data_IF_579019189792
#
_entry.id   IF_579019189792
#
_cell.length_a   1.000
_cell.length_b   1.000
_cell.length_c   1.000
_cell.angle_alpha   90.00
_cell.angle_beta   90.00
_cell.angle_gamma   90.00
#
_symmetry.space_group_name_H-M   'P 1'
#
loop_
_entity.id
_entity.type
_entity.pdbx_description
1 polymer ?
#
# COMPACT_ATOMS: atom_id res chain seq x y z
N UNK A 1 25.48 14.55 -11.17
CA UNK A 1 24.84 15.08 -10.78
C UNK A 1 23.94 14.46 -9.99
N UNK A 2 25.28 13.41 -9.36
CA UNK A 2 24.11 11.84 -9.06
C UNK A 2 25.17 11.78 -7.57
N UNK A 3 25.31 12.37 -6.52
CA UNK A 3 26.44 12.31 -5.54
C UNK A 3 25.44 12.80 -3.93
N UNK A 4 25.07 14.04 -4.24
CA UNK A 4 24.22 14.50 -3.01
C UNK A 4 23.22 13.87 -2.27
N UNK A 5 22.40 13.09 -3.13
CA UNK A 5 21.32 12.20 -2.32
C UNK A 5 22.10 10.67 -1.79
N UNK A 6 22.96 10.27 -2.20
CA UNK A 6 23.68 9.45 -1.46
C UNK A 6 24.23 9.77 0.01
N UNK A 7 24.34 10.72 0.31
CA UNK A 7 25.13 11.58 1.33
C UNK A 7 23.87 11.72 2.33
N UNK A 8 23.01 12.28 2.28
CA UNK A 8 22.05 12.55 3.19
C UNK A 8 20.93 11.29 3.67
N UNK A 9 21.06 9.59 2.63
CA UNK A 9 20.44 8.39 3.43
C UNK A 9 21.37 7.99 4.20
N UNK A 10 22.89 8.41 4.42
CA UNK A 10 23.91 7.73 5.07
C UNK A 10 23.90 8.59 6.44
N UNK A 11 23.52 9.61 6.85
CA UNK A 11 23.24 10.39 7.95
C UNK A 11 22.38 10.48 8.57
N UNK A 12 21.47 9.43 8.43
CA UNK A 12 20.33 8.90 9.12
C UNK A 12 20.13 7.56 9.42
N UNK A 13 20.97 6.83 9.46
CA UNK A 13 21.71 5.65 9.79
C UNK A 13 22.34 5.46 11.19
N UNK A 14 23.23 6.50 11.56
CA UNK A 14 24.41 6.60 12.45
C UNK A 14 24.12 7.00 13.21
N UNK A 15 22.74 6.89 14.18
CA UNK A 15 22.71 7.79 15.60
C UNK A 15 21.93 6.81 16.88
N UNK A 16 22.49 5.84 16.89
CA UNK A 16 21.93 4.82 18.01
C UNK A 16 22.88 3.59 17.80
N UNK A 17 23.48 2.88 18.59
CA UNK A 17 23.94 2.68 19.55
C UNK A 17 25.38 2.26 20.19
N UNK A 18 25.61 3.11 21.30
CA UNK A 18 27.13 2.69 21.91
C UNK A 18 27.04 1.57 22.46
N UNK A 19 28.31 0.67 22.84
CA UNK A 19 28.97 0.21 24.18
C UNK A 19 28.92 -1.53 23.95
N UNK A 20 30.81 -1.89 23.98
CA UNK A 20 30.76 -3.74 23.87
C UNK A 20 30.32 -4.28 25.05
N UNK A 21 30.54 -5.81 25.04
CA UNK A 21 31.72 -6.84 24.77
C UNK A 21 31.74 -7.60 24.21
N UNK A 22 32.86 -8.93 23.97
CA UNK A 22 32.98 -9.81 23.47
C UNK A 22 32.90 -11.21 24.41
N UNK A 23 32.51 -12.27 24.04
CA UNK A 23 32.58 -13.69 24.12
C UNK A 23 32.51 -14.84 23.23
N UNK A 24 33.46 -15.74 22.75
CA UNK A 24 33.40 -17.15 22.91
C UNK A 24 32.26 -18.04 21.74
N UNK A 25 33.17 -18.38 20.75
CA UNK A 25 32.41 -19.66 19.77
C UNK A 25 32.53 -21.00 20.08
N UNK A 26 31.27 -21.70 21.03
CA UNK A 26 31.27 -23.17 21.02
C UNK A 26 30.34 -23.86 20.23
N UNK A 27 30.83 -24.71 19.66
CA UNK A 27 29.90 -25.25 18.51
C UNK A 27 29.50 -26.70 19.25
N UNK A 28 28.03 -26.98 19.56
CA UNK A 28 27.73 -28.24 20.51
C UNK A 28 27.16 -29.59 19.46
N UNK A 29 27.32 -30.31 19.01
CA UNK A 29 26.73 -31.68 18.24
C UNK A 29 25.66 -32.40 18.67
N UNK A 30 24.27 -32.61 18.27
CA UNK A 30 23.44 -33.35 18.61
C UNK A 30 22.96 -34.12 17.50
N UNK A 31 22.71 -35.52 18.06
CA UNK A 31 22.62 -36.14 17.17
C UNK A 31 21.07 -36.72 17.24
N UNK A 32 20.47 -36.78 16.44
CA UNK A 32 19.04 -37.02 15.99
C UNK A 32 18.87 -38.03 14.97
N UNK A 33 17.67 -39.21 15.43
CA UNK A 33 17.51 -40.28 14.42
C UNK A 33 15.91 -39.49 13.90
N UNK A 34 15.93 -39.92 12.80
CA UNK A 34 14.65 -39.59 11.87
C UNK A 34 13.48 -40.94 12.12
N UNK A 35 12.44 -40.98 12.23
CA UNK A 35 11.53 -41.77 12.01
C UNK A 35 11.57 -43.10 11.02
N UNK A 36 13.17 -43.30 10.45
CA UNK A 36 13.18 -43.90 8.96
C UNK A 36 14.31 -44.44 9.23
N UNK A 37 15.10 -44.16 10.72
CA UNK A 37 16.33 -44.99 11.27
C UNK A 37 18.02 -44.45 10.54
N UNK A 38 17.63 -43.41 9.87
CA UNK A 38 18.52 -42.90 9.07
C UNK A 38 19.44 -41.35 9.97
N UNK A 39 20.82 -41.61 10.82
CA UNK A 39 20.93 -40.64 10.89
C UNK A 39 21.44 -39.16 10.31
N UNK A 40 20.73 -38.40 10.69
CA UNK A 40 21.25 -37.41 10.82
C UNK A 40 21.88 -36.60 11.32
N UNK A 41 23.07 -36.38 11.20
CA UNK A 41 24.02 -35.37 12.14
C UNK A 41 23.69 -33.77 11.52
N UNK A 42 22.78 -33.23 12.72
CA UNK A 42 22.53 -31.74 12.93
C UNK A 42 24.02 -31.04 13.56
N UNK A 43 24.34 -30.24 12.80
CA UNK A 43 25.43 -29.49 13.30
C UNK A 43 24.89 -27.73 13.22
N UNK A 44 25.22 -27.51 14.76
CA UNK A 44 24.77 -26.10 15.23
C UNK A 44 26.18 -25.45 15.26
N UNK A 45 26.12 -24.58 14.86
CA UNK A 45 27.01 -23.56 14.46
C UNK A 45 26.85 -21.99 14.95
N UNK A 46 27.37 -20.86 15.78
CA UNK A 46 26.45 -19.61 16.50
C UNK A 46 27.87 -18.93 15.91
N UNK A 47 27.18 -18.19 14.51
CA UNK A 47 27.86 -17.10 14.15
C UNK A 47 27.61 -15.60 14.48
N UNK A 48 28.13 -15.49 15.10
CA UNK A 48 27.95 -13.99 15.70
C UNK A 48 26.72 -13.42 16.11
N UNK A 49 27.24 -12.24 16.48
CA UNK A 49 25.58 -11.18 16.24
C UNK A 49 25.13 -10.78 14.94
N UNK A 50 23.52 -10.79 15.11
CA UNK A 50 23.02 -10.83 13.66
C UNK A 50 23.08 -9.73 13.01
N UNK A 51 23.42 -8.72 13.16
CA UNK A 51 24.44 -7.48 12.56
C UNK A 51 25.56 -7.78 11.19
N UNK A 52 25.87 -8.87 11.27
CA UNK A 52 27.05 -10.01 11.13
C UNK A 52 26.71 -10.65 9.84
N UNK A 53 25.33 -11.62 10.16
CA UNK A 53 24.85 -12.47 9.69
C UNK A 53 24.37 -12.15 8.37
N UNK A 54 24.66 -11.84 7.47
CA UNK A 54 24.22 -11.93 5.98
C UNK A 54 23.79 -13.22 5.38
N UNK A 55 22.92 -13.83 5.31
CA UNK A 55 22.72 -14.91 5.26
C UNK A 55 23.30 -15.57 4.04
N UNK A 56 23.10 -14.45 2.57
CA UNK A 56 24.34 -15.05 1.72
C UNK A 56 25.64 -15.18 1.83
N UNK A 57 25.80 -15.07 2.63
CA UNK A 57 27.57 -15.32 3.11
C UNK A 57 27.72 -16.84 4.06
N UNK A 58 26.75 -17.07 4.98
CA UNK A 58 26.78 -18.52 5.11
C UNK A 58 26.23 -19.19 4.21
N UNK A 59 25.61 -19.04 3.28
CA UNK A 59 25.00 -20.00 2.19
C UNK A 59 26.43 -20.17 1.37
N UNK A 60 26.96 -19.06 1.06
CA UNK A 60 28.26 -19.61 0.21
C UNK A 60 29.53 -20.30 0.85
N UNK A 61 29.25 -20.31 2.40
CA UNK A 61 30.64 -21.12 2.94
C UNK A 61 30.21 -21.95 2.98
N UNK A 62 28.82 -22.37 3.63
CA UNK A 62 28.27 -23.48 3.46
C UNK A 62 28.48 -24.58 1.97
N UNK A 63 28.17 -23.95 0.85
CA UNK A 63 28.33 -24.47 -0.54
C UNK A 63 29.80 -24.62 -0.48
N UNK A 64 31.00 -23.92 -0.27
CA UNK A 64 32.06 -24.24 -0.05
C UNK A 64 32.95 -25.01 0.07
N UNK A 65 32.21 -25.51 1.54
CA UNK A 65 32.95 -26.55 2.52
C UNK A 65 32.22 -27.89 2.00
N UNK A 66 30.81 -27.57 1.86
CA UNK A 66 30.39 -28.62 0.62
C UNK A 66 30.78 -29.49 -0.15
N UNK A 67 31.87 -28.56 -1.28
CA UNK A 67 32.53 -28.65 -2.52
C UNK A 67 34.13 -29.26 -2.23
N UNK A 68 34.75 -28.49 -0.96
CA UNK A 68 35.98 -28.97 -1.01
C UNK A 68 35.90 -30.42 0.11
N UNK A 69 34.59 -31.42 0.42
CA UNK A 69 34.91 -32.14 0.78
C UNK A 69 33.83 -33.44 0.24
N UNK A 70 34.42 -33.20 -1.16
CA UNK A 70 33.82 -34.16 -2.74
C UNK A 70 35.24 -34.76 -2.59
N UNK A 71 35.38 -36.09 -2.88
CA UNK A 71 36.88 -36.20 -3.21
C UNK A 71 36.67 -36.39 -4.95
N UNK A 72 38.01 -36.06 -5.29
CA UNK A 72 38.14 -36.10 -7.10
C UNK A 72 38.35 -37.57 -7.02
N UNK A 73 36.75 -37.79 -7.99
CA UNK A 73 36.61 -38.93 -8.77
C UNK A 73 36.41 -38.78 -10.06
N UNK A 74 37.44 -39.69 -10.59
CA UNK A 74 37.85 -39.28 -12.13
C UNK A 74 36.76 -39.98 -12.96
N UNK A 75 36.53 -38.79 -14.10
CA UNK A 75 36.09 -39.18 -15.65
C UNK A 75 35.04 -39.89 -15.79
N UNK A 76 33.93 -39.07 -16.21
CA UNK A 76 32.92 -39.17 -17.59
C UNK A 76 32.03 -38.58 -17.63
N UNK A 77 32.27 -37.36 -18.54
CA UNK A 77 31.11 -35.93 -19.10
C UNK A 77 29.79 -36.95 -19.27
N UNK A 78 28.93 -36.77 -18.37
CA UNK A 78 27.64 -37.09 -18.77
C UNK A 78 26.70 -35.65 -18.61
N UNK A 79 27.05 -35.35 -19.47
CA UNK A 79 26.25 -33.81 -19.30
C UNK A 79 24.56 -34.19 -18.88
N UNK A 80 24.03 -33.19 -17.52
CA UNK A 80 22.76 -33.97 -17.69
C UNK A 80 21.89 -33.43 -18.70
N UNK A 81 21.21 -34.40 -19.24
CA UNK A 81 20.59 -34.50 -20.45
C UNK A 81 19.12 -33.28 -20.05
N UNK A 82 19.09 -32.43 -21.00
CA UNK A 82 18.40 -30.89 -20.58
C UNK A 82 17.07 -31.84 -21.18
N UNK A 83 16.75 -31.55 -19.94
CA UNK A 83 14.97 -31.70 -19.42
C UNK A 83 13.98 -31.14 -20.61
N UNK A 84 13.29 -32.22 -21.53
CA UNK A 84 12.27 -31.48 -22.48
C UNK A 84 11.44 -29.94 -21.64
N UNK A 85 11.89 -29.16 -22.46
CA UNK A 85 11.13 -27.41 -22.05
C UNK A 85 9.71 -27.84 -21.72
N UNK A 86 9.33 -28.53 -20.32
CA UNK A 86 7.90 -28.40 -20.03
C UNK A 86 7.32 -26.91 -19.67
N UNK A 87 6.63 -27.06 -20.14
CA UNK A 87 5.75 -25.26 -20.51
C UNK A 87 5.56 -24.73 -19.23
N UNK A 88 6.66 -24.29 -18.57
CA UNK A 88 6.15 -24.34 -17.22
C UNK A 88 5.08 -23.00 -17.02
N UNK A 89 4.94 -22.27 -18.12
CA UNK A 89 3.48 -21.60 -18.10
C UNK A 89 2.20 -21.95 -17.38
N UNK A 90 1.95 -23.11 -17.31
CA UNK A 90 0.95 -23.67 -16.71
C UNK A 90 0.70 -23.94 -15.26
N UNK A 91 1.83 -24.64 -14.78
CA UNK A 91 2.06 -24.23 -13.31
C UNK A 91 2.09 -23.08 -12.60
N UNK A 92 2.75 -22.19 -13.42
CA UNK A 92 2.68 -20.50 -13.03
C UNK A 92 1.63 -19.55 -12.83
N UNK A 93 0.77 -20.29 -14.38
CA UNK A 93 -1.04 -19.77 -14.02
C UNK A 93 -1.76 -20.31 -12.77
N UNK A 94 -1.58 -21.67 -12.69
CA UNK A 94 -2.46 -22.27 -11.36
C UNK A 94 -1.52 -21.56 -10.12
N UNK A 95 -0.49 -21.45 -9.83
CA UNK A 95 -0.15 -20.71 -8.86
C UNK A 95 -0.51 -19.21 -8.58
N UNK A 96 -0.88 -18.51 -10.08
CA UNK A 96 -1.18 -17.52 -10.16
C UNK A 96 -2.66 -17.11 -9.73
N UNK A 97 -2.96 -18.35 -10.35
CA UNK A 97 -5.16 -17.83 -10.26
C UNK A 97 -5.34 -18.21 -8.47
N UNK A 98 -4.48 -19.82 -8.01
CA UNK A 98 -4.78 -20.40 -6.81
C UNK A 98 -4.40 -18.51 -5.68
N UNK A 99 -3.32 -17.76 -6.02
CA UNK A 99 -3.44 -16.74 -5.39
C UNK A 99 -4.12 -15.43 -5.92
N UNK A 100 -4.51 -15.37 -6.95
CA UNK A 100 -5.82 -14.07 -6.83
C UNK A 100 -6.58 -14.68 -6.55
N UNK A 101 -7.19 -15.97 -6.28
CA UNK A 101 -8.21 -15.96 -5.48
C UNK A 101 -8.01 -15.76 -4.01
N UNK A 102 -6.77 -15.89 -3.48
CA UNK A 102 -6.99 -15.63 -2.36
C UNK A 102 -6.32 -13.99 -2.10
N UNK A 103 -6.27 -13.06 -3.00
CA UNK A 103 -6.44 -11.94 -2.90
C UNK A 103 -7.54 -11.09 -3.64
N UNK A 104 -8.77 -11.97 -3.70
CA UNK A 104 -9.85 -11.24 -4.63
C UNK A 104 -10.65 -10.40 -3.19
N UNK A 105 -10.59 -8.80 -2.96
CA UNK A 105 -10.89 -8.28 -2.08
C UNK A 105 -12.50 -8.69 -2.20
N UNK A 106 -13.31 -8.36 -0.71
CA UNK A 106 -14.41 -8.35 -0.70
C UNK A 106 -15.00 -7.49 -1.62
N UNK A 107 -16.06 -7.83 -1.92
CA UNK A 107 -17.10 -7.41 -2.89
C UNK A 107 -17.59 -5.85 -2.76
N UNK A 108 -17.41 -5.29 -2.06
CA UNK A 108 -17.61 -4.39 -1.07
C UNK A 108 -16.61 -3.22 -0.85
N UNK A 109 -15.21 -3.64 -1.26
CA UNK A 109 -13.90 -2.36 -1.27
C UNK A 109 -13.99 -1.76 -2.65
N UNK A 110 -13.96 -0.34 -1.80
CA UNK A 110 -13.72 0.64 -2.68
C UNK A 110 -15.32 0.91 -3.46
N UNK A 111 -16.46 0.76 -2.81
CA UNK A 111 -17.79 1.10 -3.60
C UNK A 111 -17.92 2.25 -3.56
N UNK A 112 -17.70 3.18 -2.80
CA UNK A 112 -17.39 4.33 -2.48
C UNK A 112 -16.46 4.94 -3.53
N UNK A 113 -15.59 5.28 -3.13
CA UNK A 113 -14.62 5.68 -4.53
C UNK A 113 -14.47 5.22 -6.10
N UNK A 114 -15.40 3.75 -6.26
CA UNK A 114 -15.93 3.49 -7.54
C UNK A 114 -17.33 4.28 -7.58
N UNK A 115 -18.07 4.74 -6.80
CA UNK A 115 -19.18 5.75 -7.40
C UNK A 115 -18.88 7.02 -7.50
N UNK A 116 -17.87 7.77 -6.22
CA UNK A 116 -17.12 9.24 -6.98
C UNK A 116 -16.28 8.78 -8.04
N UNK A 117 -15.81 7.82 -8.43
CA UNK A 117 -14.36 8.12 -9.83
C UNK A 117 -14.58 6.51 -10.46
N UNK A 118 -14.84 6.05 -11.26
CA UNK A 118 -15.11 4.86 -11.96
C UNK A 118 -13.95 4.94 -12.77
N UNK A 119 -13.26 5.65 -13.19
CA UNK A 119 -11.82 5.70 -13.37
C UNK A 119 -10.73 5.18 -12.65
N UNK A 120 -10.29 3.93 -12.33
CA UNK A 120 -9.08 3.61 -11.48
C UNK A 120 -7.79 4.44 -11.43
N UNK A 121 -7.50 4.76 -10.35
CA UNK A 121 -6.55 6.05 -9.99
C UNK A 121 -5.48 5.76 -11.31
N UNK A 122 -4.98 7.06 -12.25
CA UNK A 122 -4.57 6.94 -13.47
C UNK A 122 -3.95 8.22 -13.83
N UNK A 123 -3.73 8.63 -14.75
CA UNK A 123 -3.06 9.93 -15.39
C UNK A 123 -3.89 11.07 -14.84
N UNK A 124 -5.60 11.15 -14.99
CA UNK A 124 -6.20 12.09 -14.77
C UNK A 124 -6.17 12.33 -13.44
N UNK A 125 -5.88 11.51 -12.52
CA UNK A 125 -5.57 11.51 -11.08
C UNK A 125 -5.01 12.00 -10.63
N UNK A 126 -3.36 11.83 -11.03
CA UNK A 126 -2.44 12.53 -10.63
C UNK A 126 -2.13 13.70 -11.01
N UNK A 127 -2.82 14.06 -12.41
CA UNK A 127 -2.93 15.55 -13.19
C UNK A 127 -3.75 16.51 -12.16
N UNK A 128 -4.42 15.63 -11.40
CA UNK A 128 -5.43 16.69 -10.54
C UNK A 128 -4.58 16.92 -9.03
N UNK A 129 -4.09 15.86 -8.24
CA UNK A 129 -3.55 16.06 -7.80
C UNK A 129 -2.29 17.29 -7.33
N UNK A 130 -1.64 16.84 -8.69
CA UNK A 130 -0.52 17.61 -8.86
C UNK A 130 -0.58 18.87 -9.27
N UNK A 131 -1.68 19.25 -9.25
CA UNK A 131 -2.28 21.29 -9.63
C UNK A 131 -2.80 21.77 -8.00
N UNK A 132 -3.08 20.68 -6.51
CA UNK A 132 -2.97 20.93 -5.56
C UNK A 132 -1.91 20.65 -4.48
N UNK A 133 -2.44 21.87 -3.81
CA UNK A 133 -1.08 22.36 -2.19
C UNK A 133 -1.45 20.57 -1.57
N UNK A 134 -0.55 20.87 -0.87
CA UNK A 134 -0.58 19.29 0.44
C UNK A 134 -2.24 19.66 1.35
N UNK A 135 -2.68 20.62 1.49
CA UNK A 135 -3.21 20.75 2.54
C UNK A 135 -5.12 20.43 2.11
N UNK A 136 -4.80 20.85 0.38
CA UNK A 136 -6.06 20.51 -0.35
C UNK A 136 -5.83 18.84 -0.63
N UNK A 137 -5.07 18.87 -1.06
CA UNK A 137 -5.24 17.12 -1.43
C UNK A 137 -5.25 16.28 -0.64
N UNK A 138 -5.17 16.94 0.93
CA UNK A 138 -5.68 16.23 1.74
C UNK A 138 -6.94 16.18 2.12
N UNK A 139 -7.38 17.18 1.99
CA UNK A 139 -8.89 17.69 2.14
C UNK A 139 -9.56 16.70 0.56
N UNK A 140 -8.94 16.84 -0.40
CA UNK A 140 -9.76 16.33 -1.53
C UNK A 140 -10.01 14.38 -1.66
N UNK A 141 -8.41 14.08 -0.79
CA UNK A 141 -8.24 12.78 -0.39
C UNK A 141 -9.20 12.23 0.45
N UNK A 142 -9.70 12.87 1.27
CA UNK A 142 -10.51 12.62 2.65
C UNK A 142 -11.97 12.44 2.25
N UNK A 143 -12.53 13.51 1.17
CA UNK A 143 -13.78 13.56 0.53
C UNK A 143 -14.05 12.32 -0.81
N UNK A 144 -12.72 12.29 -1.54
CA UNK A 144 -12.94 11.04 -2.30
C UNK A 144 -12.92 9.77 -1.89
N UNK A 145 -12.43 9.21 -0.78
CA UNK A 145 -12.33 8.10 -0.33
C UNK A 145 -13.54 8.13 0.64
N UNK A 146 -13.92 8.62 1.36
CA UNK A 146 -15.20 9.04 2.34
C UNK A 146 -14.55 8.51 3.75
N UNK A 147 -12.99 8.89 3.69
CA UNK A 147 -12.24 8.26 5.15
C UNK A 147 -12.35 9.21 5.58
N UNK A 148 -13.34 9.71 6.30
CA UNK A 148 -13.67 11.53 6.84
C UNK A 148 -13.77 12.02 8.04
N UNK A 149 -13.37 13.22 8.89
CA UNK A 149 -14.01 13.29 10.24
C UNK A 149 -15.40 13.19 10.25
N UNK A 150 -16.05 13.08 9.37
CA UNK A 150 -17.94 13.06 9.25
C UNK A 150 -18.39 12.05 10.24
N UNK A 151 -19.50 11.74 10.80
CA UNK A 151 -19.81 10.54 11.74
C UNK A 151 -20.17 9.79 10.89
N UNK A 152 -21.04 9.58 9.88
CA UNK A 152 -21.05 7.89 9.12
C UNK A 152 -19.61 7.49 8.51
N UNK A 153 -18.66 8.07 8.78
CA UNK A 153 -17.34 6.83 8.63
C UNK A 153 -16.44 6.78 10.13
N UNK A 154 -16.71 7.40 11.36
CA UNK A 154 -16.53 7.64 12.49
C UNK A 154 -17.25 6.66 13.32
N UNK A 155 -18.70 6.40 13.25
CA UNK A 155 -19.60 5.57 13.40
C UNK A 155 -19.22 4.39 12.74
N UNK A 156 -18.80 3.48 11.23
CA UNK A 156 -18.64 2.85 10.57
C UNK A 156 -17.04 2.17 11.18
N UNK A 157 -16.15 3.04 12.13
CA UNK A 157 -15.03 2.17 12.43
C UNK A 157 -14.82 2.22 13.97
N UNK A 158 -16.38 2.91 15.18
CA UNK A 158 -16.73 2.61 15.61
C UNK A 158 -16.06 3.54 16.83
N UNK A 159 -15.80 4.75 16.44
CA UNK A 159 -15.37 5.79 16.80
C UNK A 159 -16.37 6.69 17.88
N UNK A 160 -17.79 6.83 17.44
CA UNK A 160 -18.37 7.30 17.67
C UNK A 160 -20.22 6.27 17.36
N UNK A 161 -20.91 6.90 18.38
CA UNK A 161 -22.26 6.18 18.68
C UNK A 161 -23.11 6.27 17.46
N UNK A 162 -23.27 7.44 16.97
CA UNK A 162 -24.28 7.28 16.12
C UNK A 162 -23.57 8.20 14.70
N UNK A 163 -24.27 8.04 13.88
CA UNK A 163 -23.98 8.58 12.53
C UNK A 163 -24.67 9.78 11.62
N UNK A 164 -24.93 10.17 12.86
CA UNK A 164 -26.27 11.71 12.58
C UNK A 164 -25.71 12.72 12.81
N UNK A 165 -25.76 14.00 11.86
CA UNK A 165 -25.35 14.84 11.74
C UNK A 165 -25.89 15.45 13.38
N UNK A 166 -24.50 16.59 13.81
CA UNK A 166 -25.13 17.29 14.93
C UNK A 166 -26.83 18.41 14.79
N UNK A 167 -26.58 18.83 13.56
CA UNK A 167 -27.80 19.96 12.93
C UNK A 167 -29.03 19.08 12.29
N UNK A 168 -28.78 18.04 11.92
CA UNK A 168 -29.80 16.80 11.06
C UNK A 168 -30.19 15.80 11.56
N UNK A 169 -31.04 15.56 11.28
CA UNK A 169 -31.19 13.98 11.93
C UNK A 169 -31.16 13.09 10.68
N UNK A 170 -30.10 13.31 9.67
CA UNK A 170 -29.71 12.64 8.39
C UNK A 170 -28.35 12.58 9.07
N UNK A 171 -28.14 10.89 8.39
CA UNK A 171 -26.43 10.37 8.36
C UNK A 171 -25.64 11.46 7.71
N UNK A 172 -24.78 11.82 8.42
CA UNK A 172 -23.41 12.89 8.41
C UNK A 172 -22.57 12.44 7.16
N UNK A 173 -22.48 11.96 5.92
CA UNK A 173 -22.37 11.56 4.89
C UNK A 173 -21.82 12.49 3.99
N UNK A 174 -20.45 12.37 3.12
CA UNK A 174 -19.90 13.29 2.39
C UNK A 174 -20.96 14.37 1.51
N UNK A 175 -21.75 13.68 0.74
CA UNK A 175 -23.34 14.26 0.29
C UNK A 175 -24.22 15.41 1.33
N UNK A 176 -24.65 15.33 2.24
CA UNK A 176 -24.97 15.57 3.18
C UNK A 176 -24.40 16.76 3.80
N UNK A 177 -23.09 16.74 3.79
CA UNK A 177 -21.77 17.36 4.20
C UNK A 177 -22.09 18.69 2.95
N UNK A 178 -21.29 17.79 1.67
CA UNK A 178 -21.48 18.79 0.78
C UNK A 178 -22.87 19.82 0.27
N UNK A 179 -23.94 19.10 0.38
CA UNK A 179 -24.75 20.01 -0.33
C UNK A 179 -26.19 19.28 0.58
N UNK A 180 -26.33 19.27 1.33
CA UNK A 180 -27.90 19.30 2.77
C UNK A 180 -27.85 19.81 3.59
N UNK A 181 -26.35 19.90 4.26
CA UNK A 181 -26.08 20.22 5.96
C UNK A 181 -26.69 22.06 5.88
N UNK A 182 -27.54 22.47 6.74
CA UNK A 182 -28.21 23.61 6.93
C UNK A 182 -27.64 24.80 7.27
N UNK A 183 -26.30 24.33 8.52
CA UNK A 183 -24.82 25.39 9.08
C UNK A 183 -24.27 26.13 7.95
N UNK A 184 -24.36 25.18 6.80
CA UNK A 184 -22.70 25.63 6.02
C UNK A 184 -23.42 26.40 4.55
N UNK A 185 -24.72 26.76 4.67
CA UNK A 185 -25.43 27.55 3.83
C UNK A 185 -24.62 28.76 3.12
N UNK A 186 -24.43 29.55 4.14
CA UNK A 186 -23.42 30.62 3.67
C UNK A 186 -22.30 30.10 3.00
N UNK A 187 -21.80 29.21 3.37
CA UNK A 187 -20.71 28.90 2.42
C UNK A 187 -20.44 28.17 1.43
N UNK A 188 -21.91 27.55 1.25
CA UNK A 188 -22.03 26.91 -0.18
C UNK A 188 -22.66 27.68 -0.98
N UNK A 189 -22.27 28.91 -1.01
CA UNK A 189 -22.89 29.80 -2.44
C UNK A 189 -21.58 30.29 -2.95
N UNK A 190 -20.22 29.77 -2.91
CA UNK A 190 -19.55 29.29 -3.97
C UNK A 190 -19.64 28.20 -4.70
N UNK A 191 -20.19 26.85 -3.89
CA UNK A 191 -20.06 25.55 -4.63
C UNK A 191 -21.02 26.05 -5.90
N UNK A 192 -22.37 26.79 -5.05
CA UNK A 192 -23.93 26.88 -6.01
C UNK A 192 -23.67 27.92 -7.13
N UNK A 193 -22.51 29.39 -7.21
CA UNK A 193 -22.30 29.70 -8.27
C UNK A 193 -21.30 29.04 -9.26
N UNK A 194 -21.43 27.69 -8.85
CA UNK A 194 -20.24 26.79 -9.81
C UNK A 194 -21.30 26.05 -10.41
N UNK A 195 -22.62 26.15 -10.58
CA UNK A 195 -23.83 24.94 -10.60
C UNK A 195 -25.01 25.32 -11.15
N UNK A 196 -25.18 25.82 -12.52
CA UNK A 196 -27.05 25.81 -12.55
C UNK A 196 -27.55 24.22 -13.32
N UNK A 197 -26.77 23.47 -13.27
CA UNK A 197 -26.98 22.60 -14.48
C UNK A 197 -26.65 21.11 -13.92
N UNK A 198 -25.51 21.00 -12.55
CA UNK A 198 -25.33 19.94 -11.96
C UNK A 198 -25.14 19.75 -10.39
N UNK A 199 -26.09 20.14 -10.18
CA UNK A 199 -26.23 20.69 -8.56
C UNK A 199 -26.54 19.02 -7.94
N UNK A 200 -25.42 19.05 -6.70
CA UNK A 200 -25.56 17.90 -5.84
C UNK A 200 -24.84 16.64 -6.69
N UNK A 201 -23.81 16.87 -7.53
CA UNK A 201 -23.17 15.72 -8.24
C UNK A 201 -22.23 15.47 -7.96
N UNK A 202 -21.79 14.76 -6.50
CA UNK A 202 -20.89 14.16 -5.92
C UNK A 202 -19.25 13.97 -7.02
N UNK A 203 -19.67 13.25 -7.83
CA UNK A 203 -18.51 12.71 -8.54
C UNK A 203 -18.04 13.95 -9.34
N UNK A 204 -19.02 14.70 -9.97
CA UNK A 204 -18.30 16.62 -10.33
C UNK A 204 -17.60 17.14 -9.51
N UNK A 205 -18.20 17.12 -8.71
CA UNK A 205 -17.24 18.54 -7.36
C UNK A 205 -15.76 17.85 -6.77
N UNK A 206 -16.39 16.23 -7.02
CA UNK A 206 -14.62 15.48 -6.61
C UNK A 206 -13.27 15.25 -7.75
N UNK A 207 -13.86 16.00 -8.76
CA UNK A 207 -13.08 15.22 -10.28
C UNK A 207 -13.39 14.14 -10.33
N UNK A 208 -14.65 13.42 -10.27
CA UNK A 208 -14.56 11.70 -10.84
C UNK A 208 -14.73 11.80 -11.84
N UNK A 209 -14.49 10.74 -12.86
CA UNK A 209 -14.46 10.14 -14.19
C UNK A 209 -15.77 9.28 -14.32
N UNK A 210 -16.81 9.41 -14.95
CA UNK A 210 -17.82 8.35 -15.66
C UNK A 210 -17.32 7.79 -16.20
N UNK A 211 -18.18 6.50 -16.10
CA UNK A 211 -18.19 5.67 -17.75
C UNK A 211 -18.84 6.35 -19.17
N UNK A 212 -19.57 7.37 -19.00
CA UNK A 212 -19.78 8.20 -20.30
C UNK A 212 -18.64 9.14 -20.48
N UNK A 213 -17.81 9.50 -20.06
CA UNK A 213 -16.93 10.60 -20.24
C UNK A 213 -15.94 10.24 -20.78
N UNK A 214 -15.22 10.91 -21.95
CA UNK A 214 -14.64 10.89 -23.35
C UNK A 214 -12.77 10.58 -22.37
N UNK A 215 -12.37 9.83 -23.19
CA UNK A 215 -10.74 9.63 -22.87
C UNK A 215 -10.11 11.23 -22.81
N UNK A 216 -10.80 11.99 -23.10
CA UNK A 216 -9.81 13.50 -23.21
C UNK A 216 -10.60 14.14 -22.36
N UNK A 217 -11.32 13.16 -21.27
CA UNK A 217 -12.22 14.33 -20.50
C UNK A 217 -11.24 15.11 -19.21
N UNK A 218 -11.40 16.17 -19.23
CA UNK A 218 -10.97 16.68 -17.80
C UNK A 218 -11.24 17.25 -16.55
N UNK A 219 -11.23 16.96 -15.21
CA UNK A 219 -12.00 17.46 -14.02
C UNK A 219 -11.83 19.51 -14.15
N UNK A 220 -13.51 19.61 -13.79
CA UNK A 220 -13.48 21.23 -13.28
C UNK A 220 -12.56 21.38 -12.42
N UNK A 221 -11.65 22.03 -12.21
CA UNK A 221 -10.81 22.54 -11.19
C UNK A 221 -11.68 23.64 -10.48
N UNK A 222 -12.28 24.93 -11.03
CA UNK A 222 -13.20 25.66 -10.14
C UNK A 222 -14.17 24.57 -9.16
N UNK A 223 -14.44 23.78 -9.85
CA UNK A 223 -15.80 23.03 -9.17
C UNK A 223 -15.16 22.22 -7.79
N UNK A 224 -13.92 22.17 -8.07
CA UNK A 224 -12.98 20.89 -6.96
C UNK A 224 -12.64 22.20 -6.13
N UNK A 225 -11.96 23.35 -6.71
CA UNK A 225 -11.38 24.18 -5.87
C UNK A 225 -12.42 24.87 -4.89
N UNK A 226 -13.92 25.10 -5.08
CA UNK A 226 -14.82 25.59 -4.56
C UNK A 226 -15.12 24.36 -3.40
N UNK A 227 -15.31 23.54 -3.69
CA UNK A 227 -15.64 22.29 -2.83
C UNK A 227 -14.49 22.13 -1.59
N UNK A 228 -12.86 22.06 -1.68
CA UNK A 228 -11.79 22.66 -1.25
C UNK A 228 -11.65 23.38 -0.51
N UNK A 229 -12.17 24.79 -0.48
CA UNK A 229 -12.28 25.85 -0.28
C UNK A 229 -13.41 25.99 0.90
N UNK A 230 -14.21 25.50 0.72
CA UNK A 230 -15.21 24.92 1.54
C UNK A 230 -15.41 24.10 2.53
N UNK A 231 -14.47 23.45 2.52
CA UNK A 231 -14.29 22.09 3.32
C UNK A 231 -13.39 22.27 4.29
N UNK A 232 -12.04 23.64 4.02
CA UNK A 232 -10.99 23.67 4.75
C UNK A 232 -11.99 25.59 5.46
N UNK A 233 -12.95 26.42 5.29
CA UNK A 233 -13.12 26.98 5.72
C UNK A 233 -14.16 26.59 7.21
N UNK A 234 -14.73 25.18 6.76
CA UNK A 234 -15.86 24.62 7.71
C UNK A 234 -15.13 24.53 8.54
N UNK A 235 -13.83 23.84 8.58
CA UNK A 235 -13.10 22.87 9.98
C UNK A 235 -13.53 21.46 10.36
N UNK A 236 -14.69 21.50 9.40
CA UNK A 236 -15.10 20.54 9.94
C UNK A 236 -14.48 18.57 9.84
N UNK A 237 -13.39 18.72 8.78
CA UNK A 237 -12.70 17.32 8.56
C UNK A 237 -11.07 17.41 9.16
N UNK A 238 -10.89 18.47 10.29
CA UNK A 238 -9.23 18.48 10.85
C UNK A 238 -9.47 17.29 11.99
#
# INVERSE_FOLDING_TARGET
MDQTIKRLKRSLIYQFQIDLPAAAHSATRYQQMDNQGNNMSSYSITLGKRTEQNPYTAELEAMAVALERVPPGTGTERLPEKQPFQAKSTAIRLILAERQQEWTLPENVGKYSKAVDVALPGKHTKSLYDRLNQKEAKVLAQLRTGMTRLNSYLNKIGAVDSDLCAYSQASETVEHFLFRCTQWTVMREGMNQCTESRRCNLSFFLGGKSRSDSDRWQPDMKAIQAVIKYAIATGRLE
#
